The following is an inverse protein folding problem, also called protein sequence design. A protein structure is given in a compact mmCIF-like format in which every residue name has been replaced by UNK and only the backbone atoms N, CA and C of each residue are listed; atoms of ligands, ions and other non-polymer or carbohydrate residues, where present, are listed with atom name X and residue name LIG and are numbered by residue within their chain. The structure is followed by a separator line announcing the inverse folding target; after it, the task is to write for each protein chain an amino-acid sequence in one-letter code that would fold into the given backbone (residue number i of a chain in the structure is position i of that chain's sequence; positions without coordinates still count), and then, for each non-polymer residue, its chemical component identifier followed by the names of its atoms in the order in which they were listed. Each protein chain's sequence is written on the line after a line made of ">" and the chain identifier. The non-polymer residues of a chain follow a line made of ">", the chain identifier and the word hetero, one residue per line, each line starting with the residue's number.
data_IF_852825820808
#
_entry.id   IF_852825820808
#
_cell.length_a   1.000
_cell.length_b   1.000
_cell.length_c   1.000
_cell.angle_alpha   90.00
_cell.angle_beta   90.00
_cell.angle_gamma   90.00
#
_symmetry.space_group_name_H-M   'P 1'
#
loop_
_entity.id
_entity.type
_entity.pdbx_description
1 polymer ?
#
# COMPACT_ATOMS: atom_id res chain seq x y z
N UNK A 1 10.49 25.11 23.84
CA UNK A 1 8.95 25.00 23.68
C UNK A 1 9.64 24.55 21.99
N UNK A 2 10.13 25.81 20.95
CA UNK A 2 10.03 25.86 19.71
C UNK A 2 10.86 24.47 18.96
N UNK A 3 11.72 24.04 20.10
CA UNK A 3 12.51 23.35 18.94
C UNK A 3 11.46 21.68 19.21
N UNK A 4 10.41 21.20 19.88
CA UNK A 4 10.09 20.03 19.91
C UNK A 4 9.23 20.36 18.83
N UNK A 5 8.11 21.10 18.60
CA UNK A 5 7.53 21.22 17.82
C UNK A 5 7.71 21.16 16.47
N UNK A 6 9.03 21.84 15.77
CA UNK A 6 10.31 21.57 14.61
C UNK A 6 10.49 20.41 14.12
N UNK A 7 10.91 19.60 15.53
CA UNK A 7 11.22 18.19 15.20
C UNK A 7 10.27 17.46 14.81
N UNK A 8 9.06 17.60 15.06
CA UNK A 8 7.81 16.83 14.77
C UNK A 8 7.43 16.87 13.50
N UNK A 9 7.09 18.15 13.36
CA UNK A 9 6.88 18.49 12.15
C UNK A 9 7.90 18.43 11.12
N UNK A 10 9.28 18.22 11.31
CA UNK A 10 10.28 17.47 10.04
C UNK A 10 10.20 16.36 10.13
N UNK A 11 9.80 15.69 11.09
CA UNK A 11 9.67 14.25 11.17
C UNK A 11 8.40 13.71 10.33
N UNK A 12 7.20 13.98 10.25
CA UNK A 12 6.42 14.23 9.37
C UNK A 12 6.32 14.44 7.99
N UNK A 13 7.21 15.79 7.44
CA UNK A 13 7.37 15.69 6.28
C UNK A 13 8.45 14.78 5.98
N UNK A 14 9.20 14.27 6.36
CA UNK A 14 10.31 13.30 6.16
C UNK A 14 9.81 12.00 5.93
N UNK A 15 8.49 11.08 6.77
CA UNK A 15 7.93 10.38 6.60
C UNK A 15 7.23 10.59 5.11
N UNK A 16 6.47 11.66 5.08
CA UNK A 16 5.31 11.93 4.00
C UNK A 16 6.34 12.08 2.32
N UNK A 17 7.09 12.81 2.69
CA UNK A 17 8.67 12.50 1.13
C UNK A 17 8.46 11.07 0.79
N UNK A 18 9.24 10.45 1.71
CA UNK A 18 9.86 8.77 1.80
C UNK A 18 8.45 8.42 1.18
N UNK A 19 7.28 8.49 1.95
CA UNK A 19 6.02 7.29 1.15
C UNK A 19 5.76 7.80 -0.21
N UNK A 20 5.86 9.32 -0.55
CA UNK A 20 5.49 9.42 -1.79
C UNK A 20 6.67 8.98 -3.22
N UNK A 21 7.88 9.30 -2.10
CA UNK A 21 9.38 8.35 -2.84
C UNK A 21 8.89 6.86 -3.26
N UNK A 22 8.73 6.23 -2.14
CA UNK A 22 8.25 5.17 -2.70
C UNK A 22 7.22 4.52 -3.36
N UNK A 23 5.91 5.19 -3.19
CA UNK A 23 4.78 5.32 -4.21
C UNK A 23 5.48 5.20 -5.77
N UNK A 24 5.87 6.28 -6.04
CA UNK A 24 6.84 6.40 -6.82
C UNK A 24 7.65 5.44 -7.63
N UNK A 25 8.41 5.22 -6.81
CA UNK A 25 9.26 4.31 -6.80
C UNK A 25 8.57 2.75 -7.55
N UNK A 26 7.63 2.55 -6.70
CA UNK A 26 6.78 1.19 -7.14
C UNK A 26 6.16 1.14 -8.40
N UNK A 27 5.93 2.10 -8.37
CA UNK A 27 5.14 2.28 -9.66
C UNK A 27 6.05 2.18 -11.19
N UNK A 28 7.48 2.61 -10.91
CA UNK A 28 8.26 2.74 -11.54
C UNK A 28 9.00 1.49 -11.84
N UNK A 29 9.88 0.83 -10.78
CA UNK A 29 10.07 -0.14 -10.62
C UNK A 29 8.73 -1.76 -10.37
N UNK A 30 9.53 -2.70 -11.85
CA UNK A 30 7.79 -3.82 -11.80
C UNK A 30 8.60 -4.50 -12.90
N UNK A 31 8.07 -5.78 -13.23
CA UNK A 31 8.22 -6.91 -13.94
C UNK A 31 8.68 -6.97 -15.38
N UNK A 32 7.86 -5.63 -15.43
CA UNK A 32 8.14 -4.81 -17.10
C UNK A 32 8.93 -3.52 -16.82
N UNK A 33 9.80 -2.98 -17.50
CA UNK A 33 10.56 -1.71 -17.74
C UNK A 33 9.97 -1.32 -18.54
N UNK A 34 9.35 0.11 -17.70
CA UNK A 34 8.66 1.17 -17.78
C UNK A 34 9.54 2.33 -17.85
N UNK A 35 9.71 3.10 -18.96
CA UNK A 35 10.26 4.28 -18.72
C UNK A 35 10.09 5.73 -17.65
N UNK A 36 10.11 6.53 -17.02
CA UNK A 36 10.25 7.33 -15.72
C UNK A 36 8.91 8.03 -16.58
N UNK A 37 9.37 8.80 -17.65
CA UNK A 37 9.03 9.27 -18.64
C UNK A 37 7.18 8.81 -19.25
N UNK A 38 7.30 7.45 -19.22
CA UNK A 38 5.77 7.04 -19.86
C UNK A 38 4.99 7.18 -18.61
N UNK A 39 5.60 6.46 -17.17
CA UNK A 39 4.71 6.64 -15.96
C UNK A 39 4.30 7.72 -15.78
N UNK A 40 4.81 8.95 -15.63
CA UNK A 40 4.39 10.02 -15.64
C UNK A 40 3.26 10.52 -16.69
N UNK A 41 3.92 10.63 -18.39
CA UNK A 41 2.56 10.76 -19.00
C UNK A 41 1.62 9.78 -18.99
N UNK A 42 1.54 8.83 -18.76
CA UNK A 42 0.08 7.82 -18.20
C UNK A 42 -0.73 8.43 -17.17
N UNK A 43 0.14 8.75 -15.87
CA UNK A 43 -0.18 9.62 -14.78
C UNK A 43 -1.05 11.13 -15.08
N UNK A 44 -0.53 11.57 -15.90
CA UNK A 44 -1.01 12.98 -16.45
C UNK A 44 -1.96 12.72 -17.62
N UNK A 45 -2.37 11.56 -17.80
CA UNK A 45 -3.51 11.53 -19.08
C UNK A 45 -2.98 11.35 -20.86
N UNK A 46 -1.34 11.72 -20.60
CA UNK A 46 -1.24 11.74 -21.99
C UNK A 46 -0.22 10.42 -22.28
N UNK A 47 -0.77 9.79 -22.01
CA UNK A 47 0.18 8.17 -22.03
C UNK A 47 -0.86 7.63 -23.52
N UNK A 48 0.45 7.45 -24.50
CA UNK A 48 0.35 7.13 -26.00
C UNK A 48 0.27 5.45 -26.00
N UNK A 49 1.16 4.90 -25.28
CA UNK A 49 1.47 3.17 -25.05
C UNK A 49 0.28 2.99 -24.38
N UNK A 50 -0.71 2.36 -24.90
CA UNK A 50 -1.63 1.45 -24.30
C UNK A 50 -1.17 0.22 -23.81
N UNK A 51 -0.13 -0.69 -23.80
CA UNK A 51 0.10 -1.23 -22.93
C UNK A 51 1.10 -0.86 -21.38
N UNK A 52 1.80 0.01 -21.89
CA UNK A 52 2.32 1.00 -20.62
C UNK A 52 0.92 1.50 -19.90
N UNK A 53 0.11 2.25 -20.58
CA UNK A 53 -1.13 2.07 -19.50
C UNK A 53 -1.78 1.08 -18.73
N UNK A 54 -2.42 0.03 -19.62
CA UNK A 54 -2.77 -0.93 -19.23
C UNK A 54 -2.24 -1.68 -17.94
N UNK A 55 -0.76 -2.02 -18.28
CA UNK A 55 0.09 -2.22 -16.52
C UNK A 55 -0.08 -1.52 -15.27
N UNK A 56 -0.04 -0.10 -16.09
CA UNK A 56 -0.12 1.14 -14.97
C UNK A 56 -1.43 0.96 -14.54
N UNK A 57 -2.06 1.59 -14.73
CA UNK A 57 -3.84 1.81 -14.86
C UNK A 57 -4.18 0.28 -13.73
N UNK A 58 -4.23 -0.51 -14.55
CA UNK A 58 -4.73 -1.78 -14.02
C UNK A 58 -4.23 -3.05 -13.25
N UNK A 59 -3.07 -2.75 -13.17
CA UNK A 59 -2.13 -3.67 -12.35
C UNK A 59 -1.22 -3.17 -11.13
N UNK A 60 -0.58 -1.85 -11.60
CA UNK A 60 0.20 -1.30 -10.43
C UNK A 60 -0.40 -0.26 -9.72
N UNK A 61 -1.00 0.80 -10.63
CA UNK A 61 -1.75 1.67 -9.41
C UNK A 61 -2.49 1.19 -8.35
N UNK A 62 -3.67 0.37 -8.90
CA UNK A 62 -4.77 -0.53 -7.86
C UNK A 62 -3.41 -1.36 -6.69
N UNK A 63 -2.79 -1.81 -6.99
CA UNK A 63 -2.03 -2.79 -5.94
C UNK A 63 -0.74 -1.38 -4.72
N UNK A 64 -0.25 -0.30 -5.51
CA UNK A 64 0.47 0.69 -4.60
C UNK A 64 -1.01 1.32 -3.68
N UNK A 65 -2.15 1.71 -4.23
CA UNK A 65 -3.19 1.96 -3.54
C UNK A 65 -3.60 0.92 -2.57
N UNK A 66 -3.98 -0.19 -2.41
CA UNK A 66 -3.77 -1.31 -1.64
C UNK A 66 -2.81 -1.38 -0.35
N UNK A 67 -1.60 -1.35 -1.01
CA UNK A 67 -0.88 -1.50 -0.02
C UNK A 67 -0.77 -0.08 0.85
N UNK A 68 -1.12 1.05 0.12
CA UNK A 68 -0.54 2.31 1.01
C UNK A 68 -2.01 2.16 1.87
N UNK A 69 -3.61 1.96 1.49
CA UNK A 69 -4.52 1.71 2.47
C UNK A 69 -4.32 0.64 3.74
N UNK A 70 -4.28 -0.44 3.27
CA UNK A 70 -3.96 -1.67 3.88
C UNK A 70 -2.55 -1.15 5.10
N UNK A 71 -1.23 -1.11 4.61
CA UNK A 71 -0.03 -0.22 5.46
C UNK A 71 -0.91 0.58 6.68
N UNK A 72 -1.93 1.42 6.19
CA UNK A 72 -2.14 2.66 7.12
C UNK A 72 -3.44 2.02 8.18
N UNK A 73 -4.18 1.38 7.74
CA UNK A 73 -5.28 0.49 8.70
C UNK A 73 -4.70 -0.77 9.12
N UNK A 74 -3.53 -1.20 9.14
CA UNK A 74 -2.45 -1.82 10.03
C UNK A 74 -2.06 -1.24 10.95
N UNK A 75 -1.54 0.02 10.78
CA UNK A 75 -0.51 1.17 12.01
C UNK A 75 -1.72 1.59 12.39
N UNK A 76 -2.90 1.94 11.84
CA UNK A 76 -3.84 2.62 12.98
C UNK A 76 -4.57 1.76 13.89
N UNK A 77 -4.01 0.14 13.65
CA UNK A 77 -4.90 -0.91 14.41
C UNK A 77 -3.52 -1.04 15.41
N UNK A 78 -2.31 -1.61 14.70
CA UNK A 78 -1.52 -1.89 15.92
C UNK A 78 -1.65 -0.26 16.64
N UNK A 79 -1.58 0.79 16.88
CA UNK A 79 -1.67 1.66 17.84
C UNK A 79 -2.42 2.16 18.54
N UNK A 80 -4.26 1.48 18.26
CA UNK A 80 -5.15 0.61 19.15
C UNK A 80 -4.89 0.05 19.68
N UNK A 81 -4.23 -1.12 19.67
CA UNK A 81 -4.06 -2.40 20.21
C UNK A 81 -3.20 -2.17 21.66
N UNK A 82 -1.75 -1.26 20.69
CA UNK A 82 -0.88 -0.76 22.50
C UNK A 82 -1.20 -0.26 22.85
N UNK A 83 -2.30 0.71 22.49
CA UNK A 83 -3.08 1.80 23.44
C UNK A 83 -3.80 0.78 24.90
N UNK A 84 -4.44 0.01 23.99
CA UNK A 84 -6.06 -0.68 24.75
C UNK A 84 -4.97 -1.45 25.56
N UNK A 85 -4.48 -2.42 25.32
CA UNK A 85 -3.44 -3.21 26.24
C UNK A 85 -2.68 -2.95 26.90
N UNK A 86 -1.87 -1.60 26.45
CA UNK A 86 -0.78 -1.25 27.43
C UNK A 86 -0.02 -1.41 27.18
N UNK A 87 0.71 -2.41 26.21
CA UNK A 87 1.79 -3.01 25.78
C UNK A 87 2.10 -2.56 24.52
N UNK A 88 3.73 -2.31 24.27
CA UNK A 88 4.07 -1.87 23.10
C UNK A 88 4.48 -3.27 22.21
N UNK A 89 3.93 -4.38 23.05
CA UNK A 89 4.78 -5.43 21.44
C UNK A 89 3.44 -6.19 20.91
N UNK A 90 2.25 -5.73 21.50
CA UNK A 90 0.85 -6.26 21.02
C UNK A 90 0.63 -5.25 19.48
N UNK A 91 0.38 -6.51 18.48
CA UNK A 91 0.41 -6.25 16.93
C UNK A 91 -0.73 -6.95 16.89
N UNK A 92 -1.31 -6.60 15.48
CA UNK A 92 -2.51 -7.07 14.92
C UNK A 92 -2.57 -8.28 14.66
N UNK A 93 -1.06 -8.45 14.44
CA UNK A 93 -0.78 -10.27 13.85
C UNK A 93 -0.62 -11.47 14.85
N UNK A 94 -0.72 -10.75 16.32
CA UNK A 94 -0.84 -11.54 17.47
C UNK A 94 -1.90 -12.10 17.36
N UNK A 95 -3.09 -11.23 17.46
CA UNK A 95 -4.67 -11.64 17.37
C UNK A 95 -4.88 -12.83 15.90
N UNK A 96 -4.22 -13.36 15.64
CA UNK A 96 -4.67 -14.46 14.41
C UNK A 96 -4.85 -13.63 13.46
N UNK A 97 -4.84 -12.05 13.49
CA UNK A 97 -5.47 -11.24 12.13
C UNK A 97 -4.85 -12.16 10.59
N UNK A 98 -3.89 -12.59 10.58
CA UNK A 98 -3.20 -12.80 9.32
C UNK A 98 -3.29 -14.74 9.20
N UNK A 99 -4.14 -15.37 10.29
CA UNK A 99 -4.51 -16.41 9.56
C UNK A 99 -5.97 -16.77 9.32
N UNK A 100 -6.88 -15.62 9.98
CA UNK A 100 -8.29 -15.04 9.49
C UNK A 100 -8.17 -14.64 8.15
N UNK A 101 -7.29 -13.83 7.76
CA UNK A 101 -7.06 -13.44 6.80
C UNK A 101 -6.97 -14.08 5.51
N UNK A 102 -5.77 -15.32 5.63
CA UNK A 102 -5.74 -16.43 4.86
C UNK A 102 -6.99 -17.13 4.73
N UNK A 103 -7.85 -17.29 6.00
CA UNK A 103 -8.70 -18.49 5.53
C UNK A 103 -9.92 -17.84 4.90
N UNK A 104 -9.77 -16.33 4.97
CA UNK A 104 -10.86 -15.69 3.66
C UNK A 104 -10.66 -15.60 2.61
N UNK A 105 -9.06 -15.64 1.99
CA UNK A 105 -8.95 -15.66 0.88
C UNK A 105 -8.87 -17.20 0.31
N UNK A 106 -8.39 -18.25 1.08
CA UNK A 106 -9.08 -19.52 0.90
C UNK A 106 -10.22 -19.38 0.23
N UNK A 107 -10.82 -19.37 1.16
CA UNK A 107 -12.70 -19.23 1.02
C UNK A 107 -12.81 -19.24 -0.22
N UNK A 108 -12.59 -17.80 -0.58
CA UNK A 108 -12.67 -16.76 -1.97
C UNK A 108 -12.24 -17.45 -3.34
N UNK A 109 -11.15 -17.90 -3.05
CA UNK A 109 -10.75 -18.44 -4.19
C UNK A 109 -11.26 -19.95 -4.14
N UNK A 110 -11.88 -20.91 -3.67
CA UNK A 110 -12.44 -21.80 -3.45
C UNK A 110 -13.49 -21.75 -4.15
N UNK A 111 -14.93 -20.96 -3.72
CA UNK A 111 -15.91 -20.12 -4.38
C UNK A 111 -15.93 -19.44 -5.57
N UNK A 112 -14.91 -19.01 -5.93
CA UNK A 112 -14.63 -18.34 -6.99
C UNK A 112 -14.19 -19.18 -8.63
N UNK A 113 -13.22 -20.27 -7.86
CA UNK A 113 -12.95 -21.42 -8.85
C UNK A 113 -14.43 -22.03 -9.13
N UNK A 114 -15.57 -22.54 -7.88
CA UNK A 114 -16.58 -23.16 -8.12
C UNK A 114 -17.62 -22.45 -9.13
N UNK A 115 -17.51 -21.13 -8.95
CA UNK A 115 -18.56 -20.29 -9.80
C UNK A 115 -17.74 -19.97 -11.46
N UNK A 116 -16.99 -20.07 -11.44
CA UNK A 116 -16.25 -19.76 -13.00
C UNK A 116 -15.80 -18.78 -13.22
N UNK A 117 -15.31 -17.77 -12.06
CA UNK A 117 -14.81 -16.31 -12.06
C UNK A 117 -13.71 -16.86 -11.96
N UNK A 118 -12.51 -17.23 -13.38
CA UNK A 118 -11.33 -17.79 -13.24
C UNK A 118 -10.81 -15.88 -14.22
#
# INVERSE_FOLDING_TARGET
>A
MKTKKTRIIITYIVLFTLLLGAILLSLYIGSVSIAPRQVFSVLTGHGTDAKAMQIILSIRLPRVLAAAILGGALAVSGFLLQTFFRNPIAGPFVLGISSGAKLVVALAMIVGVSHGIT
#
